data_IF_051928467289
#
_entry.id   IF_051928467289
#
_cell.length_a   1.000
_cell.length_b   1.000
_cell.length_c   1.000
_cell.angle_alpha   90.00
_cell.angle_beta   90.00
_cell.angle_gamma   90.00
#
_symmetry.space_group_name_H-M   'P 1'
#
loop_
_entity.id
_entity.type
_entity.pdbx_description
1 polymer ?
#
# COMPACT_ATOMS: atom_id res chain seq x y z
N UNK A 1 -22.97 22.81 -13.62
CA UNK A 1 -21.93 22.74 -12.34
C UNK A 1 -22.94 22.91 -11.03
N UNK A 2 -22.93 22.08 -10.60
CA UNK A 2 -23.69 22.37 -9.30
C UNK A 2 -23.73 23.15 -8.47
N UNK A 3 -22.13 23.35 -8.12
CA UNK A 3 -21.92 24.48 -6.73
C UNK A 3 -21.45 23.76 -5.78
N UNK A 4 -21.26 22.34 -6.10
CA UNK A 4 -21.12 21.74 -4.37
C UNK A 4 -19.53 22.14 -4.16
N UNK A 5 -19.28 21.63 -2.90
CA UNK A 5 -17.69 22.05 -2.39
C UNK A 5 -16.54 21.00 -3.36
N UNK A 6 -15.66 21.37 -3.79
CA UNK A 6 -14.75 20.61 -4.02
C UNK A 6 -13.35 20.82 -3.65
N UNK A 7 -12.42 20.15 -2.74
CA UNK A 7 -11.43 19.91 -2.48
C UNK A 7 -10.04 18.76 -2.85
N UNK A 8 -9.07 19.55 -3.80
CA UNK A 8 -7.81 18.88 -4.08
C UNK A 8 -6.85 18.88 -3.00
N UNK A 9 -6.98 16.71 -2.94
CA UNK A 9 -5.73 16.56 -2.03
C UNK A 9 -4.78 16.29 -2.25
N UNK A 10 -3.74 15.77 -1.75
CA UNK A 10 -2.42 15.32 -2.26
C UNK A 10 -1.40 14.53 -0.74
N UNK A 11 -1.20 13.55 -1.56
CA UNK A 11 -0.65 12.83 0.29
C UNK A 11 0.76 11.82 -0.41
N UNK A 12 1.41 11.86 -1.91
CA UNK A 12 2.61 11.35 -2.59
C UNK A 12 1.09 9.68 -2.94
N UNK A 13 2.03 8.96 -2.43
CA UNK A 13 1.21 7.22 -2.92
C UNK A 13 -0.06 7.11 -1.92
N UNK A 14 0.02 7.76 -1.04
CA UNK A 14 -1.43 7.57 -0.22
C UNK A 14 -2.79 8.65 -0.22
N UNK A 15 -2.26 9.45 -1.51
CA UNK A 15 -3.35 10.86 -1.93
C UNK A 15 -4.90 10.29 -1.86
N UNK A 16 -5.47 8.56 -2.47
CA UNK A 16 -6.61 8.05 -2.71
C UNK A 16 -6.83 7.93 -1.30
N UNK A 17 -6.45 7.14 -0.32
CA UNK A 17 -6.83 7.36 0.87
C UNK A 17 -6.91 8.13 1.75
N UNK A 18 -6.02 9.38 1.48
CA UNK A 18 -6.41 10.77 2.20
C UNK A 18 -7.66 11.79 1.70
N UNK A 19 -7.75 11.09 0.52
CA UNK A 19 -9.23 11.96 0.10
C UNK A 19 -10.56 10.95 0.78
N UNK A 20 -10.79 9.67 0.92
CA UNK A 20 -11.53 8.85 1.53
C UNK A 20 -11.08 9.90 3.10
N UNK A 21 -10.15 9.85 3.24
CA UNK A 21 -10.28 10.14 5.26
C UNK A 21 -10.78 11.58 5.12
N UNK A 22 -10.60 12.67 4.16
CA UNK A 22 -11.43 13.44 4.75
C UNK A 22 -12.92 13.47 4.14
N UNK A 23 -14.00 12.54 3.30
CA UNK A 23 -14.81 12.34 3.07
C UNK A 23 -15.35 11.39 4.39
N UNK A 24 -14.79 10.81 4.80
CA UNK A 24 -15.42 10.25 5.63
C UNK A 24 -15.55 11.31 7.18
N UNK A 25 -14.42 11.89 7.38
CA UNK A 25 -14.40 12.83 8.47
C UNK A 25 -15.72 14.33 7.90
N UNK A 26 -16.25 14.34 6.37
CA UNK A 26 -16.83 15.27 6.51
C UNK A 26 -18.63 15.20 6.65
N UNK A 27 -18.66 13.53 6.29
CA UNK A 27 -19.71 12.49 7.01
C UNK A 27 -19.99 12.45 8.31
N UNK A 28 -19.01 12.51 9.19
CA UNK A 28 -19.21 11.99 10.73
C UNK A 28 -19.47 13.40 11.27
N UNK A 29 -18.98 14.68 10.51
CA UNK A 29 -19.26 15.98 11.25
C UNK A 29 -20.41 16.33 11.17
N UNK A 30 -21.01 15.60 10.30
CA UNK A 30 -22.94 15.55 9.97
C UNK A 30 -22.64 17.18 8.50
N UNK A 31 -21.68 17.34 8.42
CA UNK A 31 -20.98 18.57 6.88
C UNK A 31 -22.01 18.19 6.18
N UNK A 32 -22.50 16.54 5.88
CA UNK A 32 -22.71 16.23 4.22
C UNK A 32 -22.71 14.70 4.60
N UNK A 33 -24.47 14.56 4.03
CA UNK A 33 -24.82 13.09 4.18
C UNK A 33 -24.16 11.75 3.15
N UNK A 34 -24.10 12.70 1.49
CA UNK A 34 -23.21 11.91 0.85
C UNK A 34 -21.84 12.50 0.19
N UNK A 35 -20.69 11.93 0.18
CA UNK A 35 -19.78 12.66 -0.66
C UNK A 35 -18.95 12.16 -1.49
N UNK A 36 -18.37 12.68 -2.71
CA UNK A 36 -17.86 11.67 -3.69
C UNK A 36 -16.58 11.86 -3.09
N UNK A 37 -15.90 10.77 -2.95
CA UNK A 37 -14.31 10.89 -3.18
C UNK A 37 -13.84 10.06 -3.98
N UNK A 38 -13.24 11.01 -5.00
CA UNK A 38 -12.23 10.53 -6.03
C UNK A 38 -10.63 10.60 -6.26
N UNK A 39 -10.16 9.93 -7.12
CA UNK A 39 -8.80 10.02 -6.98
C UNK A 39 -8.41 9.15 -8.51
N UNK A 40 -7.11 9.89 -9.15
CA UNK A 40 -7.02 9.73 -10.41
C UNK A 40 -5.21 9.96 -10.71
N UNK A 41 -4.59 9.19 -11.74
CA UNK A 41 -3.58 9.53 -12.12
C UNK A 41 -3.69 9.24 -13.47
N UNK A 42 -2.22 10.59 -13.83
CA UNK A 42 -1.62 10.19 -15.37
C UNK A 42 -0.27 10.40 -15.44
N UNK A 43 0.36 9.11 -15.53
CA UNK A 43 1.72 9.40 -15.25
C UNK A 43 2.64 9.69 -16.70
N UNK A 44 4.17 9.41 -16.30
CA UNK A 44 5.23 9.02 -17.70
C UNK A 44 5.53 7.74 -17.23
N UNK A 45 5.85 7.30 -18.73
CA UNK A 45 6.37 6.34 -18.69
C UNK A 45 7.66 5.71 -17.86
N UNK A 46 8.11 5.17 -17.66
CA UNK A 46 9.53 4.87 -16.81
C UNK A 46 9.14 5.18 -15.50
N UNK A 47 10.63 5.51 -14.66
CA UNK A 47 10.87 5.85 -12.83
C UNK A 47 10.08 7.09 -12.88
N UNK A 48 9.73 7.28 -11.39
CA UNK A 48 9.16 8.88 -11.18
C UNK A 48 10.28 9.42 -10.82
N UNK A 49 10.43 10.78 -12.01
CA UNK A 49 11.41 12.10 -11.34
C UNK A 49 11.19 12.94 -11.37
N UNK A 50 12.01 13.78 -10.58
CA UNK A 50 11.75 15.08 -9.65
C UNK A 50 11.61 15.96 -11.05
N UNK A 51 10.39 16.90 -10.22
CA UNK A 51 9.91 17.90 -11.29
C UNK A 51 9.85 19.82 -11.24
N UNK A 52 10.17 19.56 -9.98
CA UNK A 52 10.32 20.61 -9.25
C UNK A 52 11.92 20.83 -8.21
N UNK A 53 13.07 21.31 -9.43
CA UNK A 53 14.13 21.24 -8.99
C UNK A 53 14.99 23.08 -7.86
N UNK A 54 13.77 23.65 -7.86
CA UNK A 54 13.81 25.09 -7.39
C UNK A 54 13.51 25.11 -6.45
N UNK A 55 13.48 24.19 -5.38
CA UNK A 55 12.93 24.24 -3.85
C UNK A 55 13.28 22.69 -3.71
N UNK A 56 13.33 22.90 -2.04
CA UNK A 56 13.44 21.52 -1.23
C UNK A 56 12.72 20.72 -1.40
N UNK A 57 13.17 19.31 -2.30
CA UNK A 57 12.50 18.30 -2.53
C UNK A 57 11.77 17.51 -0.73
N UNK A 58 10.57 17.48 -0.63
CA UNK A 58 9.99 16.50 0.81
C UNK A 58 10.71 15.27 1.21
N UNK A 59 11.35 14.39 -0.34
CA UNK A 59 11.96 13.19 0.06
C UNK A 59 13.27 13.44 0.54
N UNK A 60 14.10 14.57 0.41
CA UNK A 60 15.37 14.98 1.00
C UNK A 60 15.92 14.11 2.26
N UNK A 61 15.59 14.65 3.04
CA UNK A 61 15.38 14.15 4.58
C UNK A 61 14.95 12.14 4.71
N UNK A 62 14.18 11.72 4.21
CA UNK A 62 14.20 10.47 3.78
C UNK A 62 15.41 9.45 2.98
N UNK A 63 15.69 10.49 1.95
CA UNK A 63 16.99 9.79 0.74
C UNK A 63 18.33 10.18 1.42
N UNK A 64 18.16 11.31 2.38
CA UNK A 64 19.76 11.27 2.73
C UNK A 64 19.66 10.47 4.40
N UNK A 65 18.70 10.03 4.99
CA UNK A 65 18.89 9.04 6.29
C UNK A 65 18.73 7.94 5.54
N UNK A 66 18.30 7.30 4.66
CA UNK A 66 18.40 6.05 3.54
C UNK A 66 19.60 5.81 3.36
N UNK A 67 20.44 6.97 2.71
CA UNK A 67 21.90 7.36 2.25
C UNK A 67 23.07 7.07 3.17
N UNK A 68 22.83 7.84 4.40
CA UNK A 68 23.62 7.66 5.83
C UNK A 68 23.92 6.06 6.19
N UNK A 69 22.72 5.04 5.89
CA UNK A 69 23.14 3.87 6.40
C UNK A 69 23.64 3.07 5.56
N UNK A 70 23.04 2.69 4.31
CA UNK A 70 23.16 1.76 3.09
C UNK A 70 23.84 2.58 1.80
N UNK A 71 24.34 3.99 2.15
CA UNK A 71 24.59 4.42 0.44
C UNK A 71 23.82 4.98 -0.16
N UNK A 72 24.11 6.05 -1.16
CA UNK A 72 23.03 5.70 -2.23
C UNK A 72 24.12 5.52 -4.03
N UNK A 73 23.18 5.30 -4.67
CA UNK A 73 23.38 4.69 -5.87
C UNK A 73 23.22 5.57 -7.00
N UNK A 74 23.06 4.85 -8.25
CA UNK A 74 22.40 5.27 -9.41
C UNK A 74 21.31 4.70 -9.92
N UNK A 75 20.35 4.16 -8.80
CA UNK A 75 19.12 3.52 -9.43
C UNK A 75 18.18 4.22 -8.87
N UNK A 76 16.50 4.32 -9.66
CA UNK A 76 15.95 4.88 -9.01
C UNK A 76 15.25 5.22 -7.23
N UNK A 77 15.27 6.17 -6.99
CA UNK A 77 15.13 6.18 -5.26
C UNK A 77 14.71 5.43 -4.55
N UNK A 78 12.66 5.05 -5.16
CA UNK A 78 11.74 4.35 -4.52
C UNK A 78 12.30 3.17 -4.22
N UNK A 79 12.99 2.01 -5.17
CA UNK A 79 13.47 0.70 -5.17
C UNK A 79 14.88 0.77 -4.37
N UNK A 80 15.41 1.85 -4.05
CA UNK A 80 17.02 2.05 -3.12
C UNK A 80 16.42 1.94 -1.91
N UNK A 81 15.02 2.75 -1.46
CA UNK A 81 14.19 2.86 0.04
C UNK A 81 13.51 2.00 0.65
N UNK A 82 12.84 1.02 -0.35
CA UNK A 82 12.26 -0.34 -0.01
C UNK A 82 13.43 -1.30 -0.40
N UNK A 83 14.24 -1.80 -0.87
CA UNK A 83 15.11 -2.32 -1.21
C UNK A 83 16.27 -2.54 -0.29
N UNK A 84 16.73 -0.97 0.37
CA UNK A 84 17.37 -1.42 1.61
C UNK A 84 16.43 -1.55 2.67
N UNK A 85 15.41 -1.60 3.11
CA UNK A 85 14.33 -2.08 4.29
C UNK A 85 14.26 -3.58 4.35
N UNK A 86 14.35 -3.98 3.14
CA UNK A 86 14.28 -5.62 3.03
C UNK A 86 15.83 -5.98 3.25
N UNK A 87 16.96 -5.52 2.70
CA UNK A 87 18.20 -6.01 3.11
C UNK A 87 18.34 -5.67 4.61
N UNK A 88 17.88 -4.67 5.48
CA UNK A 88 17.90 -4.84 7.02
C UNK A 88 16.97 -5.41 7.39
N UNK A 89 15.81 -6.08 7.02
CA UNK A 89 15.04 -6.92 7.18
C UNK A 89 15.55 -8.83 7.40
N UNK A 90 16.41 -8.97 5.80
CA UNK A 90 16.91 -9.80 6.26
C UNK A 90 18.13 -10.26 7.01
N UNK A 91 18.96 -8.88 7.44
CA UNK A 91 20.32 -8.86 8.09
C UNK A 91 20.20 -9.19 9.03
N UNK A 92 18.48 -8.43 9.90
CA UNK A 92 18.12 -9.29 11.12
C UNK A 92 17.33 -10.11 11.18
N UNK A 93 16.69 -10.57 10.64
CA UNK A 93 15.63 -11.49 10.58
C UNK A 93 16.25 -13.27 9.92
N UNK A 94 17.13 -13.00 8.87
CA UNK A 94 17.39 -14.17 7.94
C UNK A 94 16.31 -13.91 6.69
N UNK A 95 14.99 -13.74 6.96
CA UNK A 95 14.49 -13.80 5.65
C UNK A 95 15.21 -13.69 4.18
N UNK A 96 15.11 -14.31 3.74
CA UNK A 96 15.69 -14.58 1.95
C UNK A 96 15.21 -14.14 0.78
N UNK A 97 16.07 -13.68 -0.14
CA UNK A 97 15.33 -13.01 -1.53
C UNK A 97 14.74 -14.03 -1.75
N UNK A 98 13.80 -15.34 -1.71
CA UNK A 98 13.10 -16.22 -2.10
C UNK A 98 11.89 -15.47 -1.96
N UNK A 99 11.34 -15.27 -0.55
CA UNK A 99 10.40 -14.80 -0.18
C UNK A 99 9.98 -13.47 -0.68
N UNK A 100 11.03 -12.43 -0.57
CA UNK A 100 10.37 -11.60 -2.09
C UNK A 100 9.85 -12.03 -3.07
N UNK A 101 10.36 -12.64 -3.72
CA UNK A 101 9.85 -13.53 -5.03
C UNK A 101 8.61 -14.20 -4.81
N UNK A 102 8.17 -14.87 -3.46
CA UNK A 102 7.20 -15.40 -3.40
C UNK A 102 5.94 -14.52 -3.11
N UNK A 103 6.13 -13.33 -2.45
CA UNK A 103 5.07 -12.16 -2.44
C UNK A 103 4.49 -11.68 -3.71
N UNK A 104 5.78 -11.43 -4.63
CA UNK A 104 5.26 -11.08 -5.94
C UNK A 104 4.92 -12.33 -6.94
N UNK A 105 4.99 -13.39 -6.74
CA UNK A 105 4.55 -14.73 -7.39
C UNK A 105 2.98 -14.76 -7.00
N UNK A 106 2.63 -14.98 -5.58
CA UNK A 106 1.32 -14.40 -5.10
C UNK A 106 0.44 -13.48 -6.00
N UNK A 107 0.88 -12.26 -6.18
CA UNK A 107 0.51 -11.44 -6.58
C UNK A 107 0.39 -11.09 -8.18
N UNK A 108 1.35 -11.75 -8.91
CA UNK A 108 0.50 -12.24 -10.00
C UNK A 108 -0.38 -13.04 -10.70
N UNK A 109 -0.17 -14.38 -9.69
CA UNK A 109 -1.06 -15.10 -9.48
C UNK A 109 -2.50 -14.72 -9.54
N UNK A 110 -2.76 -13.60 -8.02
CA UNK A 110 -3.57 -13.01 -7.97
C UNK A 110 -4.25 -12.06 -9.18
N UNK A 111 -3.55 -11.56 -9.99
CA UNK A 111 -3.79 -10.61 -11.09
C UNK A 111 -4.89 -11.10 -12.21
N UNK A 112 -4.46 -12.62 -12.39
CA UNK A 112 -5.21 -13.29 -13.78
C UNK A 112 -6.43 -12.53 -13.62
N UNK A 113 -7.45 -12.89 -12.19
CA UNK A 113 -8.13 -12.98 -11.62
C UNK A 113 -9.06 -11.81 -11.40
N UNK A 114 -7.98 -10.65 -12.18
CA UNK A 114 -8.34 -9.13 -12.23
C UNK A 114 -9.00 -8.52 -13.21
N UNK A 115 -9.80 -8.21 -13.72
CA UNK A 115 -9.72 -7.55 -15.10
C UNK A 115 -9.70 -6.20 -15.34
N UNK A 116 -9.03 -5.56 -13.92
CA UNK A 116 -8.68 -4.25 -14.02
C UNK A 116 -7.02 -4.07 -13.80
N UNK A 117 -6.54 -5.56 -13.93
CA UNK A 117 -5.03 -5.45 -13.74
C UNK A 117 -4.65 -5.03 -15.07
N UNK A 118 -3.19 -3.86 -14.89
CA UNK A 118 -2.22 -3.90 -15.88
C UNK A 118 -1.75 -5.04 -16.42
N UNK A 119 -0.83 -6.02 -15.69
CA UNK A 119 -0.58 -7.45 -15.66
C UNK A 119 -1.53 -8.06 -14.77
N UNK A 120 -1.59 -9.30 -16.43
CA UNK A 120 -2.80 -10.20 -16.11
C UNK A 120 -2.55 -11.89 -16.15
N UNK A 121 -1.27 -11.79 -16.10
CA UNK A 121 -0.12 -12.72 -16.94
C UNK A 121 0.27 -13.80 -15.22
N UNK A 122 0.46 -15.24 -15.06
CA UNK A 122 0.94 -15.62 -13.79
C UNK A 122 2.61 -15.97 -14.36
N UNK A 123 3.46 -15.58 -13.35
CA UNK A 123 4.29 -16.46 -13.97
C UNK A 123 5.15 -17.24 -12.85
N UNK A 124 6.20 -17.93 -13.03
CA UNK A 124 6.87 -19.28 -12.14
C UNK A 124 7.49 -18.54 -11.37
N UNK A 125 8.06 -18.56 -9.69
CA UNK A 125 8.85 -18.31 -9.21
C UNK A 125 10.62 -18.04 -9.50
N UNK A 126 10.97 -18.83 -10.51
CA UNK A 126 11.83 -19.00 -11.61
C UNK A 126 12.03 -17.56 -12.32
N UNK A 127 11.13 -17.24 -12.97
CA UNK A 127 11.04 -16.19 -13.87
C UNK A 127 11.12 -14.97 -12.93
N UNK A 128 10.56 -15.00 -12.00
CA UNK A 128 10.38 -13.83 -10.72
C UNK A 128 11.53 -13.92 -10.87
N UNK A 129 12.42 -14.63 -10.02
CA UNK A 129 14.18 -14.59 -9.78
C UNK A 129 14.73 -14.34 -10.86
N UNK A 130 14.16 -14.47 -12.03
CA UNK A 130 15.34 -14.47 -13.01
C UNK A 130 15.47 -13.13 -13.82
N UNK A 131 13.97 -12.47 -13.35
CA UNK A 131 13.70 -10.99 -14.16
C UNK A 131 14.79 -10.09 -14.13
N UNK A 132 15.41 -8.92 -14.42
CA UNK A 132 16.10 -7.94 -14.39
C UNK A 132 15.91 -7.79 -13.13
N UNK A 133 17.38 -7.60 -12.65
CA UNK A 133 17.55 -7.00 -11.32
C UNK A 133 17.33 -5.52 -11.28
N UNK A 134 17.09 -4.65 -10.37
CA UNK A 134 16.31 -3.22 -10.32
C UNK A 134 17.24 -2.70 -8.90
N UNK A 135 17.39 -3.37 -7.91
CA UNK A 135 17.93 -2.47 -6.83
C UNK A 135 18.60 -4.27 -5.79
N UNK A 136 19.49 -4.05 -5.32
CA UNK A 136 19.03 -5.11 -3.85
C UNK A 136 18.76 -6.48 -3.94
N UNK A 137 17.39 -7.01 -3.55
CA UNK A 137 16.98 -8.21 -3.75
C UNK A 137 16.02 -8.14 -4.43
N UNK A 138 15.65 -6.89 -5.48
CA UNK A 138 14.52 -6.91 -5.74
C UNK A 138 14.67 -6.95 -7.25
N UNK A 139 14.11 -7.95 -7.77
CA UNK A 139 13.93 -7.96 -9.42
C UNK A 139 12.77 -7.17 -9.99
N UNK A 140 13.02 -6.89 -11.60
CA UNK A 140 11.77 -6.26 -12.37
C UNK A 140 10.26 -6.48 -11.93
N UNK A 141 10.02 -8.04 -11.94
CA UNK A 141 8.70 -8.46 -11.62
C UNK A 141 8.31 -8.26 -10.08
N UNK A 142 9.25 -7.87 -9.23
CA UNK A 142 8.84 -7.36 -7.70
C UNK A 142 8.69 -5.82 -7.82
N UNK A 143 8.60 -4.49 -8.26
CA UNK A 143 8.24 -3.64 -8.64
C UNK A 143 7.05 -3.18 -9.26
N UNK A 144 6.22 -2.89 -8.72
CA UNK A 144 4.97 -2.08 -9.12
C UNK A 144 5.24 -1.23 -10.70
N UNK A 145 4.17 -1.51 -11.60
CA UNK A 145 4.97 -0.31 -13.05
C UNK A 145 3.96 0.81 -12.52
N UNK A 146 4.17 1.86 -13.73
CA UNK A 146 3.44 3.33 -13.58
C UNK A 146 2.30 3.18 -14.07
N UNK A 147 0.92 3.35 -13.90
CA UNK A 147 -0.35 3.44 -14.71
C UNK A 147 -0.96 4.33 -14.43
N UNK A 148 -2.11 4.64 -15.81
CA UNK A 148 -2.63 5.17 -15.23
C UNK A 148 -4.08 4.82 -15.32
N UNK A 149 -4.79 5.69 -14.50
CA UNK A 149 -5.99 4.73 -13.57
C UNK A 149 -7.07 6.06 -12.96
N UNK A 150 -7.94 5.96 -12.61
CA UNK A 150 -9.12 6.42 -11.40
C UNK A 150 -9.96 5.86 -10.63
N UNK A 151 -10.14 5.87 -9.69
CA UNK A 151 -11.28 5.20 -8.33
C UNK A 151 -12.01 5.81 -8.40
N UNK A 152 -13.37 5.98 -7.66
CA UNK A 152 -13.75 6.19 -6.58
C UNK A 152 -14.46 5.94 -5.64
N UNK A 153 -15.28 6.42 -4.93
CA UNK A 153 -16.63 5.51 -3.88
C UNK A 153 -17.38 7.05 -3.41
N UNK A 154 -18.28 6.56 -2.50
CA UNK A 154 -19.49 7.31 -2.43
C UNK A 154 -19.76 6.96 -1.43
N UNK A 155 -19.42 7.71 -0.44
CA UNK A 155 -19.68 7.49 0.99
C UNK A 155 -21.21 8.71 1.87
N UNK A 156 -21.45 7.67 2.72
CA UNK A 156 -23.03 8.31 2.97
C UNK A 156 -23.16 8.01 4.21
N UNK A 157 -24.02 8.67 4.83
CA UNK A 157 -24.71 8.11 6.01
C UNK A 157 -25.86 7.44 6.44
N UNK A 158 -25.81 6.67 7.52
CA UNK A 158 -26.45 5.68 8.04
C UNK A 158 -27.93 6.25 7.38
N UNK A 159 -28.71 7.61 7.95
CA UNK A 159 -29.87 8.00 7.58
C UNK A 159 -29.94 8.22 6.41
N UNK A 160 -28.96 8.59 4.96
CA UNK A 160 -29.03 8.86 3.36
C UNK A 160 -29.13 7.13 2.84
N UNK A 161 -28.47 6.26 3.71
CA UNK A 161 -28.64 4.64 3.15
C UNK A 161 -29.95 3.91 3.41
N UNK A 162 -30.51 4.66 4.71
CA UNK A 162 -32.07 3.91 5.30
C UNK A 162 -32.61 4.40 3.61
N UNK A 163 -32.38 6.46 4.05
CA UNK A 163 -33.53 6.83 3.40
C UNK A 163 -33.70 6.58 1.92
N UNK A 164 -32.84 5.82 1.17
CA UNK A 164 -32.95 5.54 -0.28
C UNK A 164 -32.81 4.05 -0.70
N UNK A 165 -33.04 2.94 0.68
CA UNK A 165 -33.00 1.70 0.07
C UNK A 165 -31.57 0.91 0.17
N UNK A 166 -30.19 1.17 0.05
CA UNK A 166 -28.96 1.10 0.12
C UNK A 166 -28.11 0.24 0.89
N UNK A 167 -28.73 -0.48 1.80
CA UNK A 167 -28.28 -1.17 2.90
C UNK A 167 -27.59 -2.33 2.31
N UNK A 168 -28.21 -3.15 0.99
CA UNK A 168 -27.67 -4.27 0.69
C UNK A 168 -26.52 -3.85 0.08
N UNK A 169 -25.71 -2.86 -0.49
CA UNK A 169 -24.45 -2.23 -0.77
C UNK A 169 -23.42 -1.38 0.16
N UNK A 170 -24.25 -1.18 1.22
CA UNK A 170 -23.40 -0.77 2.29
C UNK A 170 -22.44 -1.29 2.59
N UNK A 171 -21.00 -1.01 2.83
CA UNK A 171 -20.06 -1.70 3.10
C UNK A 171 -19.18 -0.47 4.47
N UNK A 172 -19.69 -0.58 6.03
CA UNK A 172 -19.35 0.39 7.10
C UNK A 172 -17.79 0.47 7.31
N UNK A 173 -17.41 1.59 7.24
CA UNK A 173 -15.83 2.01 7.65
C UNK A 173 -16.00 2.11 9.14
N UNK A 174 -15.87 0.72 9.85
CA UNK A 174 -15.98 0.97 11.11
C UNK A 174 -14.24 1.26 11.95
N UNK A 175 -13.64 1.81 11.40
CA UNK A 175 -12.72 3.09 11.78
C UNK A 175 -11.63 3.32 10.53
N UNK A 176 -10.71 4.02 10.93
CA UNK A 176 -9.98 5.02 9.87
C UNK A 176 -8.85 5.72 10.69
N UNK A 177 -7.47 5.53 10.05
CA UNK A 177 -6.54 6.19 10.91
C UNK A 177 -5.20 6.37 9.77
N UNK A 178 -4.53 7.74 10.13
CA UNK A 178 -4.03 7.93 9.76
C UNK A 178 -2.43 8.34 10.36
N UNK A 179 -1.43 8.35 10.18
CA UNK A 179 -0.24 8.45 10.98
C UNK A 179 0.62 8.72 9.74
N UNK A 180 1.79 9.87 10.13
CA UNK A 180 2.60 10.53 9.56
C UNK A 180 4.27 10.79 9.87
N UNK A 181 5.20 10.68 9.81
CA UNK A 181 6.62 10.33 10.28
C UNK A 181 6.51 10.78 11.92
N UNK A 182 7.10 9.32 11.99
CA UNK A 182 7.68 9.39 13.66
C UNK A 182 8.83 10.05 14.20
N UNK A 183 9.90 10.43 15.20
CA UNK A 183 11.16 10.87 15.22
C UNK A 183 11.99 9.39 14.70
N UNK A 184 11.66 8.22 15.15
CA UNK A 184 11.82 7.18 14.64
C UNK A 184 12.55 6.60 13.03
N UNK A 185 11.48 7.66 12.22
CA UNK A 185 11.85 7.51 10.39
C UNK A 185 13.64 8.08 10.32
N UNK A 186 13.76 8.83 11.22
CA UNK A 186 15.36 9.98 10.90
C UNK A 186 16.44 9.96 12.12
N UNK A 187 15.99 9.44 13.31
CA UNK A 187 16.64 9.08 14.14
C UNK A 187 17.31 8.11 14.67
N UNK A 188 16.89 6.74 14.38
CA UNK A 188 16.85 5.71 14.50
C UNK A 188 18.10 4.78 13.53
N UNK A 189 17.76 5.18 12.74
CA UNK A 189 19.42 4.67 11.33
C UNK A 189 18.46 3.48 10.96
N UNK A 190 17.34 3.04 10.54
CA UNK A 190 16.67 2.12 10.52
C UNK A 190 15.93 2.29 8.88
N UNK A 191 16.30 1.44 7.94
CA UNK A 191 15.75 1.44 6.17
C UNK A 191 14.49 1.24 6.43
N UNK A 192 13.75 0.32 7.04
CA UNK A 192 12.32 -0.15 7.29
C UNK A 192 11.55 0.87 8.19
N UNK A 193 12.01 1.99 9.26
CA UNK A 193 11.27 3.09 9.72
C UNK A 193 11.68 4.01 8.32
N UNK A 194 12.49 4.27 7.72
CA UNK A 194 12.44 5.23 6.64
C UNK A 194 11.53 5.24 5.88
N UNK A 195 11.27 3.36 5.09
CA UNK A 195 10.55 2.70 4.28
C UNK A 195 8.68 2.85 4.85
N UNK A 196 8.26 3.44 6.29
CA UNK A 196 7.12 3.81 6.76
C UNK A 196 6.86 2.71 7.56
N UNK A 197 7.67 1.40 8.56
CA UNK A 197 7.39 0.95 9.11
C UNK A 197 6.39 0.91 10.65
N UNK A 198 7.57 2.26 10.99
CA UNK A 198 6.51 2.19 12.25
C UNK A 198 5.18 3.18 12.30
N UNK A 199 4.96 3.77 11.07
CA UNK A 199 3.71 4.46 10.91
C UNK A 199 2.68 3.60 10.35
N UNK A 200 3.29 2.65 9.63
CA UNK A 200 1.85 1.11 9.37
C UNK A 200 1.56 0.79 10.48
N UNK A 201 2.83 0.38 11.49
CA UNK A 201 2.68 -0.22 12.90
C UNK A 201 1.56 1.21 13.99
N UNK A 202 2.37 1.98 13.61
CA UNK A 202 0.93 2.95 14.84
C UNK A 202 -0.14 3.57 14.13
N UNK A 203 -0.55 3.39 12.58
CA UNK A 203 -1.80 3.06 12.45
C UNK A 203 -2.98 2.47 12.52
N UNK A 204 -1.95 1.14 12.42
CA UNK A 204 -2.85 0.06 13.09
C UNK A 204 -3.26 -0.70 14.55
N UNK A 205 -2.49 -0.25 14.75
CA UNK A 205 -2.19 0.21 16.96
C UNK A 205 -3.39 0.77 17.08
N UNK A 206 -3.15 2.05 16.77
CA UNK A 206 -4.83 2.96 16.75
C UNK A 206 -5.90 2.65 15.97
N UNK A 207 -5.64 2.29 14.75
CA UNK A 207 -7.21 1.69 14.57
C UNK A 207 -7.85 0.25 15.38
N UNK A 208 -6.64 -0.60 15.70
CA UNK A 208 -7.03 -1.78 16.78
C UNK A 208 -7.82 -1.14 18.00
N UNK A 209 -6.99 -0.43 18.69
CA UNK A 209 -7.51 0.55 19.79
C UNK A 209 -8.71 0.93 19.84
N UNK A 210 -9.54 1.23 18.48
CA UNK A 210 -10.44 2.45 18.92
C UNK A 210 -11.97 1.10 18.31
N UNK A 211 -11.13 -0.21 18.04
CA UNK A 211 -12.51 -0.87 17.19
C UNK A 211 -12.25 -1.97 18.04
N UNK A 212 -13.76 -2.87 17.88
CA UNK A 212 -13.78 -4.29 18.37
C UNK A 212 -12.69 -5.35 18.19
N UNK A 213 -12.44 -4.71 16.62
CA UNK A 213 -11.75 -5.85 15.97
C UNK A 213 -9.93 -5.94 16.54
N UNK A 214 -9.44 -7.23 16.30
CA UNK A 214 -8.08 -7.53 15.95
C UNK A 214 -7.55 -7.96 14.87
N UNK A 215 -6.16 -7.94 14.41
CA UNK A 215 -5.27 -8.52 13.47
C UNK A 215 -6.05 -9.78 12.77
N UNK A 216 -6.15 -10.73 13.70
CA UNK A 216 -6.52 -12.05 13.63
C UNK A 216 -8.24 -11.82 13.36
N UNK A 217 -9.09 -10.96 13.37
CA UNK A 217 -10.34 -10.99 12.48
C UNK A 217 -10.14 -10.89 10.89
N UNK A 218 -8.94 -10.39 10.35
CA UNK A 218 -8.57 -9.65 9.26
C UNK A 218 -8.91 -10.77 8.27
N UNK A 219 -9.81 -10.99 7.46
CA UNK A 219 -9.74 -12.30 6.47
C UNK A 219 -9.39 -11.92 5.23
N UNK A 220 -9.45 -10.62 5.39
CA UNK A 220 -8.80 -10.03 3.60
C UNK A 220 -8.09 -8.97 3.41
N UNK A 221 -6.92 -8.54 3.13
CA UNK A 221 -5.98 -7.28 3.39
C UNK A 221 -6.08 -6.87 1.94
N UNK A 222 -6.15 -5.26 1.45
CA UNK A 222 -5.22 -4.90 0.03
C UNK A 222 -4.52 -3.92 1.13
N UNK A 223 -2.94 -4.29 0.80
CA UNK A 223 -2.26 -3.53 1.02
C UNK A 223 -0.90 -2.87 0.55
N UNK A 224 -0.37 -1.61 0.58
CA UNK A 224 0.54 -0.94 -0.74
C UNK A 224 1.55 -1.93 -0.76
N UNK A 225 2.09 -2.55 -1.46
CA UNK A 225 2.62 -3.58 -1.91
C UNK A 225 3.46 -2.73 -3.10
N UNK A 226 4.13 -1.59 -3.30
CA UNK A 226 4.76 -0.69 -4.08
C UNK A 226 5.88 -1.78 -4.28
N UNK A 227 6.58 -2.76 -3.90
CA UNK A 227 7.32 -3.26 -4.02
C UNK A 227 7.16 -4.57 -3.02
N UNK A 228 7.71 -5.67 -3.31
CA UNK A 228 7.96 -7.00 -2.63
C UNK A 228 8.27 -6.62 -1.10
N UNK A 229 9.25 -5.79 -1.06
CA UNK A 229 9.88 -5.98 0.39
C UNK A 229 8.98 -5.04 0.95
N UNK A 230 8.10 -4.12 0.62
CA UNK A 230 7.02 -3.00 1.39
C UNK A 230 5.91 -4.20 2.26
N UNK A 231 5.58 -4.93 1.49
CA UNK A 231 4.39 -5.74 1.56
C UNK A 231 5.32 -6.67 2.88
N UNK A 232 6.29 -7.27 2.71
CA UNK A 232 7.23 -8.08 3.53
C UNK A 232 7.06 -7.47 4.51
N UNK A 233 7.91 -6.31 5.17
CA UNK A 233 7.86 -5.53 6.51
C UNK A 233 6.12 -5.06 7.07
N UNK A 234 5.28 -5.07 6.25
CA UNK A 234 3.91 -4.47 6.33
C UNK A 234 3.12 -5.81 6.97
N UNK A 235 3.56 -7.06 6.48
CA UNK A 235 2.83 -7.96 7.08
C UNK A 235 2.63 -8.16 8.26
N UNK A 236 4.08 -7.19 9.32
CA UNK A 236 4.44 -7.62 10.79
C UNK A 236 3.97 -6.41 11.38
N UNK A 237 4.34 -5.23 10.50
CA UNK A 237 3.53 -3.27 11.11
C UNK A 237 2.34 -3.79 11.07
N UNK A 238 1.62 -4.38 10.49
CA UNK A 238 -0.12 -4.66 10.33
C UNK A 238 -0.36 -5.80 11.57
N UNK A 239 0.76 -6.43 12.17
CA UNK A 239 0.44 -7.69 12.46
C UNK A 239 -0.58 -8.78 12.39
N UNK A 240 -0.31 -8.87 11.08
CA UNK A 240 -0.78 -10.36 10.69
C UNK A 240 0.27 -11.38 10.89
N UNK A 241 1.26 -10.84 11.31
CA UNK A 241 2.66 -12.35 11.77
C UNK A 241 3.00 -11.36 13.07
N UNK A 242 4.32 -11.98 13.92
CA UNK A 242 5.02 -12.00 14.60
C UNK A 242 6.20 -11.05 14.00
N UNK A 243 6.84 -9.80 14.97
CA UNK A 243 8.15 -9.37 13.80
C UNK A 243 9.38 -10.20 14.00
N UNK A 244 9.41 -10.36 12.60
CA UNK A 244 10.65 -11.22 11.97
C UNK A 244 10.46 -11.97 11.47
N UNK A 245 8.60 -12.79 11.57
CA UNK A 245 8.08 -14.05 11.09
C UNK A 245 7.25 -13.54 9.47
N UNK A 246 7.70 -12.92 8.74
CA UNK A 246 6.84 -12.95 7.60
C UNK A 246 7.84 -13.76 6.65
N UNK A 247 8.89 -14.59 6.87
CA UNK A 247 8.70 -15.23 5.87
C UNK A 247 8.48 -16.32 6.41
N UNK A 248 8.44 -17.10 7.66
CA UNK A 248 7.57 -18.44 8.06
C UNK A 248 6.05 -18.23 7.45
N UNK A 249 5.42 -16.95 7.43
CA UNK A 249 3.76 -16.68 6.90
C UNK A 249 3.88 -16.56 5.75
N UNK A 250 4.82 -16.37 4.63
CA UNK A 250 4.99 -16.63 3.32
C UNK A 250 4.68 -18.22 3.46
N UNK A 251 6.04 -18.90 3.77
CA UNK A 251 6.21 -20.21 3.42
C UNK A 251 5.18 -21.21 3.94
N UNK A 252 4.37 -20.59 4.60
CA UNK A 252 3.10 -21.31 5.12
C UNK A 252 1.65 -21.26 4.55
N UNK A 253 1.98 -20.15 3.36
CA UNK A 253 1.36 -19.73 2.33
C UNK A 253 -0.26 -18.87 2.95
N UNK A 254 0.15 -18.36 3.94
CA UNK A 254 -0.98 -17.41 5.24
C UNK A 254 -1.21 -16.08 4.57
N UNK A 255 -1.09 -15.83 3.34
CA UNK A 255 -1.18 -14.38 2.64
C UNK A 255 -2.10 -14.94 1.49
N UNK A 256 -2.61 -16.39 1.10
CA UNK A 256 -2.96 -16.27 -0.04
C UNK A 256 -4.23 -17.31 0.31
N UNK A 257 -5.23 -17.56 -0.89
CA UNK A 257 -6.58 -17.89 -0.96
C UNK A 257 -6.68 -19.58 -0.21
N UNK A 258 -7.05 -19.63 0.86
CA UNK A 258 -6.59 -21.18 1.69
C UNK A 258 -6.02 -20.58 2.37
N UNK A 259 -5.55 -19.92 2.93
CA UNK A 259 -4.33 -19.77 4.56
C UNK A 259 -4.86 -18.89 5.13
N UNK A 260 -4.31 -17.88 6.23
CA UNK A 260 -5.01 -17.08 7.33
C UNK A 260 -5.59 -15.76 6.54
N UNK A 261 -4.82 -15.43 5.84
CA UNK A 261 -6.04 -13.51 5.35
C UNK A 261 -5.56 -13.98 4.10
N UNK A 262 -6.19 -13.73 3.16
CA UNK A 262 -5.66 -13.46 1.54
C UNK A 262 -5.95 -11.60 1.52
N UNK A 263 -4.46 -11.83 0.96
CA UNK A 263 -3.16 -10.45 1.02
C UNK A 263 -3.59 -9.82 -0.37
N UNK A 264 -3.86 -9.28 -1.09
CA UNK A 264 -4.34 -8.52 -2.38
C UNK A 264 -4.95 -9.58 -2.94
N UNK A 265 -5.90 -10.24 -2.72
CA UNK A 265 -6.94 -10.61 -4.05
C UNK A 265 -6.73 -10.08 -5.44
N UNK A 266 -6.64 -8.76 -5.23
CA UNK A 266 -6.87 -7.84 -6.65
C UNK A 266 -5.22 -7.83 -7.65
N UNK A 267 -4.54 -8.70 -6.86
CA UNK A 267 -3.01 -8.57 -7.12
C UNK A 267 -1.91 -7.59 -7.38
N UNK A 268 -2.42 -6.24 -6.54
CA UNK A 268 -1.91 -5.59 -5.47
C UNK A 268 -1.31 -4.67 -6.69
N UNK A 269 -0.02 -3.56 -6.43
CA UNK A 269 0.19 -2.79 -6.71
C UNK A 269 1.40 -3.42 -7.53
N UNK A 270 1.83 -4.09 -7.82
CA UNK A 270 3.05 -5.36 -8.45
C UNK A 270 2.21 -5.33 -9.93
N UNK A 271 1.35 -5.61 -9.72
CA UNK A 271 0.24 -6.34 -11.04
C UNK A 271 -0.48 -5.52 -11.59
N UNK A 272 -1.34 -4.69 -10.95
CA UNK A 272 -2.49 -3.98 -11.08
C UNK A 272 -1.92 -2.51 -11.85
N UNK A 273 -0.45 -2.53 -11.10
CA UNK A 273 -0.10 -1.04 -11.17
C UNK A 273 -0.45 0.22 -10.75
N UNK A 274 0.34 1.11 -10.26
CA UNK A 274 0.06 2.24 -9.52
C UNK A 274 0.00 3.69 -9.70
N UNK A 275 -1.27 4.07 -10.07
CA UNK A 275 -1.92 5.34 -10.34
C UNK A 275 -1.84 6.19 -8.80
N UNK A 276 -0.57 6.84 -8.72
CA UNK A 276 -0.60 7.18 -7.16
C UNK A 276 -1.60 7.56 -6.53
N UNK A 277 -2.67 9.26 -7.21
CA UNK A 277 -4.10 9.14 -6.92
C UNK A 277 -5.42 8.30 -7.25
N UNK A 278 -5.25 6.93 -7.48
CA UNK A 278 -5.97 6.08 -7.26
C UNK A 278 -5.72 4.84 -6.67
N UNK A 279 -4.86 4.53 -5.72
CA UNK A 279 -4.24 3.33 -5.53
C UNK A 279 -4.85 3.31 -4.05
N UNK A 280 -5.27 4.12 -3.45
CA UNK A 280 -6.20 4.20 -1.91
C UNK A 280 -7.52 4.16 -2.09
N UNK A 281 -7.89 3.27 -3.18
CA UNK A 281 -9.25 2.97 -3.63
C UNK A 281 -9.75 1.73 -3.79
N UNK A 282 -8.20 0.81 -3.45
CA UNK A 282 -8.65 -0.55 -3.69
C UNK A 282 -8.72 -1.25 -2.84
N UNK A 283 -10.54 -1.11 -2.51
CA UNK A 283 -10.84 -1.94 -1.02
C UNK A 283 -12.41 -2.39 -1.75
N UNK A 284 -12.37 -3.28 -2.28
CA UNK A 284 -13.52 -4.08 -3.06
C UNK A 284 -15.13 -3.38 -3.78
N UNK A 285 -15.12 -3.44 -4.72
CA UNK A 285 -16.14 -3.65 -4.80
C UNK A 285 -17.28 -5.05 -4.42
N UNK A 286 -17.57 -4.58 -3.33
CA UNK A 286 -18.95 -6.00 -2.88
C UNK A 286 -19.81 -6.61 -3.87
N UNK A 287 -19.49 -7.79 -4.39
CA UNK A 287 -20.76 -8.39 -5.10
C UNK A 287 -20.27 -9.76 -4.58
N UNK A 288 -21.71 -9.68 -3.16
CA UNK A 288 -22.01 -10.68 -2.36
C UNK A 288 -23.94 -11.05 -3.26
#
# INVERSE_FOLDING_TARGET
>A
MTGMPIYNVNNNCSTGSTALFLAKQIIESGNAECVLALGFEKMERGSLSPKFLDRTNPLDRHVETMAAVAGFCDSPVPSQLFGNAAVEHMAKYGTKPEHLAKIAYKNHKHSVNNPYSQFQEEYTLEQILASPRIFGPLTKLQCCPTSDGSAAAILASEDFVHLHGLQGQAVEIVGMEMATDLPSTFDENSCMKVAGYDMTKTAAENLFSKTTYKPEDVHVVELHDCFSANELITYEALGLCEPGKAGEFIDSANNTYGGRVVVNPSGGLISKGHPLGATGWIIYKSSF
#
